data_IF_123841327369
#
_entry.id   IF_123841327369
#
_cell.length_a   1.000
_cell.length_b   1.000
_cell.length_c   1.000
_cell.angle_alpha   90.00
_cell.angle_beta   90.00
_cell.angle_gamma   90.00
#
_symmetry.space_group_name_H-M   'P 1'
#
loop_
_entity.id
_entity.type
_entity.pdbx_description
1 polymer ?
#
# COMPACT_ATOMS: atom_id res chain seq x y z
N UNK A 1 23.46 10.49 -10.56
CA UNK A 1 23.04 9.93 -9.62
C UNK A 1 21.91 9.37 -10.30
N UNK A 2 21.41 8.26 -10.45
CA UNK A 2 20.47 7.79 -10.88
C UNK A 2 20.43 6.63 -11.71
N UNK A 3 20.45 5.37 -10.41
CA UNK A 3 20.55 3.80 -10.98
C UNK A 3 20.35 3.07 -9.77
N UNK A 4 19.73 3.30 -8.67
CA UNK A 4 19.25 2.10 -8.05
C UNK A 4 17.99 1.82 -7.45
N UNK A 5 17.07 2.11 -8.74
CA UNK A 5 15.76 1.42 -8.31
C UNK A 5 15.27 0.09 -8.93
N UNK A 6 16.35 -0.58 -8.42
CA UNK A 6 15.90 -1.88 -9.13
C UNK A 6 16.31 -3.20 -8.61
N UNK A 7 16.10 -3.40 -7.41
CA UNK A 7 16.25 -4.28 -6.35
C UNK A 7 14.69 -4.96 -6.16
N UNK A 8 13.78 -4.68 -6.44
CA UNK A 8 12.45 -5.90 -6.03
C UNK A 8 11.71 -5.76 -7.85
N UNK A 9 12.09 -7.85 -8.01
CA UNK A 9 10.96 -7.89 -9.04
C UNK A 9 9.98 -6.77 -9.23
N UNK A 10 9.10 -6.63 -10.76
CA UNK A 10 8.09 -6.08 -10.37
C UNK A 10 7.17 -7.51 -10.16
N UNK A 11 6.01 -6.56 -9.50
CA UNK A 11 5.02 -7.90 -9.23
C UNK A 11 4.09 -8.70 -10.20
N UNK A 12 3.86 -9.36 -10.61
CA UNK A 12 3.13 -9.97 -11.73
C UNK A 12 1.68 -9.22 -12.23
N UNK A 13 0.92 -8.63 -11.20
CA UNK A 13 0.16 -7.53 -11.20
C UNK A 13 0.49 -6.23 -12.30
N UNK A 14 0.02 -5.39 -12.47
CA UNK A 14 0.34 -3.78 -13.07
C UNK A 14 0.00 -2.72 -11.68
N UNK A 15 -1.59 -3.07 -11.18
CA UNK A 15 -1.53 -2.19 -9.68
C UNK A 15 -3.29 -2.78 -8.88
N UNK A 16 -2.48 -2.56 -8.02
CA UNK A 16 -3.83 -3.44 -6.62
C UNK A 16 -4.31 -1.81 -6.09
N UNK A 17 -5.51 -1.80 -6.29
CA UNK A 17 -6.56 -0.38 -5.18
C UNK A 17 -7.29 -1.23 -4.19
N UNK A 18 -7.12 -1.04 -3.05
CA UNK A 18 -8.03 -1.61 -2.02
C UNK A 18 -8.40 0.09 -1.39
N UNK A 19 -9.38 -0.23 -0.93
CA UNK A 19 -10.42 0.85 -0.37
C UNK A 19 -10.88 0.22 1.32
N UNK A 20 -10.34 1.30 2.06
CA UNK A 20 -10.51 0.44 3.45
C UNK A 20 -10.75 2.43 4.68
N UNK A 21 -11.55 2.16 5.36
CA UNK A 21 -11.87 2.91 6.45
C UNK A 21 -10.31 3.38 6.98
N UNK A 22 -10.58 4.75 6.90
CA UNK A 22 -9.47 5.28 7.58
C UNK A 22 -9.68 6.20 9.11
N UNK A 23 -9.59 5.39 10.12
CA UNK A 23 -10.06 6.07 11.67
C UNK A 23 -9.42 7.27 11.88
N UNK A 24 -8.28 7.98 11.01
CA UNK A 24 -7.69 9.22 11.36
C UNK A 24 -8.97 10.19 10.88
N UNK A 25 -9.31 9.86 9.86
CA UNK A 25 -10.23 10.41 8.66
C UNK A 25 -12.11 10.29 8.99
N UNK A 26 -12.12 9.37 9.78
CA UNK A 26 -13.53 8.52 9.75
C UNK A 26 -13.61 8.31 8.31
N UNK A 27 -13.18 8.18 7.86
CA UNK A 27 -13.79 8.31 6.42
C UNK A 27 -13.00 6.82 5.09
N UNK A 28 -13.92 6.90 4.07
CA UNK A 28 -13.00 5.68 3.28
C UNK A 28 -12.25 6.14 2.37
N UNK A 29 -11.00 5.52 2.44
CA UNK A 29 -9.86 6.26 1.56
C UNK A 29 -9.50 5.06 0.60
N UNK A 30 -8.82 5.27 -0.98
CA UNK A 30 -8.32 4.20 -1.42
C UNK A 30 -6.54 4.26 -1.45
N UNK A 31 -6.01 3.16 -1.28
CA UNK A 31 -4.81 2.93 -1.40
C UNK A 31 -4.51 2.18 -2.74
N UNK A 32 -3.65 3.21 -3.35
CA UNK A 32 -3.20 1.99 -4.67
C UNK A 32 -1.74 2.19 -4.49
N UNK A 33 -1.73 0.73 -4.95
CA UNK A 33 -0.13 -0.10 -4.69
C UNK A 33 0.23 -0.65 -6.33
N UNK A 34 1.14 0.64 -6.75
CA UNK A 34 1.57 -0.01 -8.60
C UNK A 34 3.03 -1.56 -8.30
N UNK A 35 2.72 -2.44 -9.61
CA UNK A 35 3.55 -3.20 -9.48
C UNK A 35 4.79 -3.02 -9.21
N UNK A 36 5.21 -1.89 -9.00
CA UNK A 36 6.56 -1.04 -9.18
C UNK A 36 6.87 -1.04 -7.47
N UNK A 37 5.74 -1.20 -6.71
CA UNK A 37 5.91 -1.58 -5.07
C UNK A 37 5.76 0.18 -4.70
N UNK A 38 5.21 0.87 -5.50
CA UNK A 38 4.87 2.39 -5.33
C UNK A 38 3.44 2.00 -4.56
N UNK A 39 3.79 2.52 -3.30
CA UNK A 39 2.58 2.70 -2.44
C UNK A 39 1.41 4.19 -2.12
N UNK A 40 0.71 4.57 -2.87
CA UNK A 40 0.01 5.92 -2.75
C UNK A 40 -1.66 5.77 -1.93
N UNK A 41 -1.67 6.82 -1.26
CA UNK A 41 -3.13 7.48 -0.81
C UNK A 41 -3.56 8.46 -1.60
N UNK A 42 -5.12 8.05 -1.85
CA UNK A 42 -5.64 9.37 -3.33
C UNK A 42 -5.84 10.17 -2.44
N UNK A 43 -6.44 9.94 -0.73
CA UNK A 43 -7.24 10.99 0.01
C UNK A 43 -5.78 12.01 0.35
N UNK A 44 -4.58 11.06 0.79
CA UNK A 44 -3.41 12.12 0.67
C UNK A 44 -2.67 12.77 -0.71
N UNK A 45 -3.43 12.62 -1.35
CA UNK A 45 -2.31 13.20 -2.98
C UNK A 45 -3.62 14.39 -3.32
N UNK A 46 -4.80 14.16 -3.08
CA UNK A 46 -5.91 14.75 -3.13
C UNK A 46 -5.73 15.98 -2.16
N UNK A 47 -5.40 16.07 -1.16
CA UNK A 47 -4.98 16.66 -0.42
C UNK A 47 -4.10 17.55 0.69
N UNK A 48 -2.98 16.85 0.40
CA UNK A 48 -1.76 16.68 1.46
C UNK A 48 -0.33 17.00 0.28
N UNK A 49 -0.45 16.08 -0.60
CA UNK A 49 0.65 16.17 -1.73
C UNK A 49 0.71 17.24 -2.28
N UNK A 50 -0.30 18.19 -3.04
CA UNK A 50 -1.06 19.50 -4.13
C UNK A 50 0.20 20.28 -3.18
N UNK A 51 0.70 20.80 -3.05
CA UNK A 51 1.70 22.18 -3.06
C UNK A 51 0.41 22.90 -2.17
N UNK A 52 0.88 23.56 -1.00
CA UNK A 52 0.27 24.95 -0.54
C UNK A 52 -0.64 25.77 -1.64
N UNK A 53 0.04 25.79 -2.57
CA UNK A 53 -0.19 26.57 -3.93
C UNK A 53 -1.64 26.47 -5.03
N UNK A 54 -2.17 25.31 -4.72
CA UNK A 54 -3.21 24.79 -5.56
C UNK A 54 -4.17 24.80 -5.04
N UNK A 55 -4.43 24.65 -3.73
CA UNK A 55 -5.82 24.73 -3.53
C UNK A 55 -6.35 25.98 -2.66
N UNK A 56 -6.48 27.07 -3.17
CA UNK A 56 -7.67 28.24 -2.62
C UNK A 56 -8.74 27.36 -2.43
N UNK A 57 -9.32 26.47 -2.97
CA UNK A 57 -10.23 26.36 -2.68
C UNK A 57 -11.25 25.59 -1.52
N UNK A 58 -12.39 26.07 -1.22
CA UNK A 58 -12.99 26.06 0.47
C UNK A 58 -12.50 24.03 0.59
N UNK A 59 -11.29 24.07 1.45
CA UNK A 59 -11.64 22.85 1.89
C UNK A 59 -12.03 23.09 3.40
N UNK A 60 -13.57 21.83 3.54
CA UNK A 60 -14.24 21.68 4.83
C UNK A 60 -13.51 21.82 6.14
N UNK A 61 -13.56 22.85 7.03
CA UNK A 61 -12.48 23.24 8.16
C UNK A 61 -12.54 21.51 9.00
N UNK A 62 -13.39 21.16 8.64
CA UNK A 62 -13.68 19.46 9.33
C UNK A 62 -12.53 18.97 7.79
N UNK A 63 -12.19 18.41 7.10
CA UNK A 63 -11.45 18.01 6.14
C UNK A 63 -10.10 18.12 6.34
N UNK A 64 -9.70 19.91 7.04
CA UNK A 64 -8.55 20.49 6.83
C UNK A 64 -7.40 20.10 8.42
N UNK A 65 -8.57 19.70 9.47
CA UNK A 65 -8.28 19.07 10.58
C UNK A 65 -7.92 17.59 10.27
N UNK A 66 -8.59 17.38 9.80
CA UNK A 66 -8.10 15.72 9.18
C UNK A 66 -7.11 15.43 8.20
N UNK A 67 -6.60 16.39 7.86
CA UNK A 67 -5.37 16.55 6.73
C UNK A 67 -4.92 16.78 8.08
N UNK A 68 -4.21 17.22 9.03
CA UNK A 68 -3.23 17.12 10.21
C UNK A 68 -3.41 15.90 10.73
N UNK A 69 -4.48 15.01 10.95
CA UNK A 69 -4.28 13.93 11.42
C UNK A 69 -3.93 12.73 10.37
N UNK A 70 -3.64 12.94 9.38
CA UNK A 70 -3.13 12.10 7.96
C UNK A 70 -1.90 12.26 8.46
N UNK A 71 -1.14 10.70 8.90
CA UNK A 71 0.49 10.56 8.65
C UNK A 71 1.12 10.79 7.56
N UNK A 72 0.53 10.75 6.58
CA UNK A 72 0.97 10.63 4.85
C UNK A 72 1.52 9.04 4.52
N UNK A 73 2.64 9.15 3.51
CA UNK A 73 2.88 8.12 2.69
C UNK A 73 3.28 7.12 3.93
N UNK A 74 4.00 7.06 4.99
CA UNK A 74 4.20 6.33 5.99
C UNK A 74 3.25 5.89 6.94
N UNK A 75 2.03 6.21 6.48
CA UNK A 75 0.74 5.61 7.27
C UNK A 75 1.01 4.12 7.25
N UNK A 76 0.52 3.83 8.62
CA UNK A 76 0.51 1.66 9.02
C UNK A 76 -0.06 1.74 7.40
N UNK A 77 -1.64 1.96 7.43
CA UNK A 77 -2.38 0.99 6.48
C UNK A 77 -1.86 0.96 5.43
N UNK A 78 -0.95 2.04 5.07
CA UNK A 78 -0.56 2.18 3.49
C UNK A 78 0.91 0.93 3.48
N UNK A 79 1.30 0.84 4.54
CA UNK A 79 2.47 -0.04 4.81
C UNK A 79 1.80 -1.51 4.94
N UNK A 80 1.44 -1.69 5.95
CA UNK A 80 0.66 -3.02 5.69
C UNK A 80 -0.03 -3.39 4.60
N UNK A 81 -0.84 -2.94 3.95
CA UNK A 81 -1.42 -3.55 2.51
C UNK A 81 -0.31 -3.30 1.53
N UNK A 82 0.54 -2.63 1.31
CA UNK A 82 1.69 -3.31 0.73
C UNK A 82 2.71 -4.40 0.80
N UNK A 83 2.92 -4.20 2.58
CA UNK A 83 3.34 -5.71 3.03
C UNK A 83 2.73 -7.21 2.64
N UNK A 84 1.51 -6.72 2.49
CA UNK A 84 0.60 -8.00 2.82
C UNK A 84 0.23 -8.50 0.96
N UNK A 85 0.47 -7.83 0.01
CA UNK A 85 0.87 -7.70 -1.32
C UNK A 85 2.08 -8.23 -1.33
N UNK A 86 2.85 -8.08 -1.27
CA UNK A 86 4.33 -8.74 -0.97
C UNK A 86 4.20 -9.80 -0.27
N UNK A 87 3.76 -10.13 0.43
CA UNK A 87 3.90 -11.71 1.11
C UNK A 87 2.82 -12.52 0.22
N UNK A 88 1.38 -12.10 -0.28
CA UNK A 88 0.66 -12.68 -1.30
C UNK A 88 1.38 -12.74 -2.97
N UNK A 89 2.25 -12.08 -3.48
CA UNK A 89 3.16 -12.37 -4.70
C UNK A 89 4.37 -13.36 -4.33
N UNK A 90 4.99 -13.13 -3.00
CA UNK A 90 5.80 -14.39 -2.88
C UNK A 90 5.50 -15.75 -2.50
N UNK A 91 4.13 -15.68 -2.07
CA UNK A 91 3.19 -16.62 -1.76
C UNK A 91 2.69 -17.50 -3.01
N UNK A 92 2.20 -16.48 -4.57
CA UNK A 92 2.02 -17.31 -5.30
C UNK A 92 3.57 -17.52 -6.46
N UNK A 93 4.55 -16.97 -6.30
CA UNK A 93 5.66 -17.62 -6.66
C UNK A 93 6.44 -18.82 -6.01
N UNK A 94 6.41 -18.61 -4.73
CA UNK A 94 7.07 -20.09 -4.23
C UNK A 94 5.95 -20.95 -4.66
N UNK A 95 6.23 -22.16 -5.52
CA UNK A 95 5.05 -23.06 -5.13
C UNK A 95 5.20 -23.75 -3.44
N UNK A 96 3.91 -24.37 -3.36
CA UNK A 96 3.76 -24.99 -2.02
C UNK A 96 4.69 -25.95 -1.57
N UNK A 97 5.95 -25.59 -0.80
CA UNK A 97 7.06 -26.68 -0.71
C UNK A 97 5.70 -27.70 -0.18
N UNK A 98 5.89 -28.82 -0.50
CA UNK A 98 5.22 -30.21 -0.21
C UNK A 98 6.07 -30.37 1.27
N UNK A 99 4.98 -30.34 2.12
CA UNK A 99 5.25 -30.88 3.75
C UNK A 99 6.07 -32.42 3.37
N UNK A 100 6.89 -32.95 2.71
CA UNK A 100 7.76 -34.12 2.71
C UNK A 100 8.34 -34.98 4.10
N UNK A 101 7.43 -34.75 4.93
CA UNK A 101 7.94 -35.28 6.15
C UNK A 101 6.77 -36.18 6.76
N UNK A 102 7.55 -37.36 6.63
CA UNK A 102 6.68 -38.77 7.35
C UNK A 102 6.40 -39.60 6.29
N UNK A 103 8.24 -40.45 6.39
CA UNK A 103 8.45 -41.78 6.56
C UNK A 103 7.83 -43.32 6.77
N UNK A 104 8.94 -43.64 6.34
CA UNK A 104 8.86 -45.00 6.04
C UNK A 104 8.62 -46.17 7.34
N UNK A 105 7.70 -47.05 7.16
CA UNK A 105 7.50 -48.32 7.66
C UNK A 105 6.63 -49.55 6.86
N UNK A 106 6.66 -50.21 6.16
CA UNK A 106 6.23 -51.21 5.82
C UNK A 106 6.05 -52.64 7.13
N UNK A 107 5.14 -53.44 7.23
CA UNK A 107 5.52 -54.78 7.34
C UNK A 107 5.31 -55.55 6.03
#
# INVERSE_FOLDING_TARGET
MAEILSQRPSASWQACVTTIKCDAIEEYVSILVKGDWTSSCTWYKQFKSSDESQKKGKVDKKTRQRIALCQGPQCHRVTDYRDQLLREEQERRTPPQQTSSGSIASP
#
